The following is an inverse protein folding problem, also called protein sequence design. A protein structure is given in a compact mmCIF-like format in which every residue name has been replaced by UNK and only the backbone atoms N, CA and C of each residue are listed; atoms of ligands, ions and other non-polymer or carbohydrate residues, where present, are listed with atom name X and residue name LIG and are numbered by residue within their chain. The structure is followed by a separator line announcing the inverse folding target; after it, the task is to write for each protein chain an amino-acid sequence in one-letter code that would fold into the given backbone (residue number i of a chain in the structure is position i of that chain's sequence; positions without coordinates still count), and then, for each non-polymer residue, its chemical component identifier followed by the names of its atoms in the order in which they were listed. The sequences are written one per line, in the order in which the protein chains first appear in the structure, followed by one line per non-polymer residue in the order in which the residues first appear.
data_IF_579869020443
#
_entry.id   IF_579869020443
#
_cell.length_a   1.000
_cell.length_b   1.000
_cell.length_c   1.000
_cell.angle_alpha   90.00
_cell.angle_beta   90.00
_cell.angle_gamma   90.00
#
_symmetry.space_group_name_H-M   'P 1'
#
loop_
_entity.id
_entity.type
_entity.pdbx_description
1 polymer ?
#
# COMPACT_ATOMS: atom_id res chain seq x y z
N UNK A 1 0.51 32.35 -93.56
CA UNK A 1 0.73 31.14 -93.09
C UNK A 1 -0.80 31.91 -91.81
N UNK A 2 -1.77 30.91 -92.09
CA UNK A 2 -2.80 31.42 -91.20
C UNK A 2 -2.73 29.62 -90.31
N UNK A 3 -2.80 29.95 -89.38
CA UNK A 3 -2.98 28.97 -88.16
C UNK A 3 -4.50 29.07 -87.97
N UNK A 4 -5.21 27.74 -87.88
CA UNK A 4 -6.58 27.08 -87.81
C UNK A 4 -6.83 27.18 -86.38
N UNK A 5 -7.92 27.87 -85.94
CA UNK A 5 -8.62 27.79 -84.71
C UNK A 5 -8.81 26.00 -84.09
N UNK A 6 -8.55 25.86 -82.58
CA UNK A 6 -9.06 24.32 -82.07
C UNK A 6 -10.28 23.83 -82.23
N UNK A 7 -11.06 23.22 -83.06
CA UNK A 7 -12.09 22.43 -82.95
C UNK A 7 -13.18 22.45 -81.09
N UNK A 8 -14.31 22.80 -81.41
CA UNK A 8 -14.68 22.78 -80.11
C UNK A 8 -15.28 21.39 -79.34
N UNK A 9 -15.23 20.34 -80.00
CA UNK A 9 -15.06 18.95 -79.90
C UNK A 9 -14.19 18.57 -78.36
N UNK A 10 -12.89 18.98 -78.58
CA UNK A 10 -11.91 18.69 -77.32
C UNK A 10 -12.42 19.81 -76.04
N UNK A 11 -13.27 20.21 -75.41
CA UNK A 11 -13.66 21.22 -74.42
C UNK A 11 -14.68 19.91 -73.38
N UNK A 12 -15.31 19.71 -74.39
CA UNK A 12 -16.68 18.18 -73.14
C UNK A 12 -16.00 17.11 -72.99
N UNK A 13 -15.03 16.73 -73.03
CA UNK A 13 -14.44 15.77 -72.52
C UNK A 13 -13.63 16.18 -71.14
N UNK A 14 -13.03 16.77 -70.81
CA UNK A 14 -12.09 16.92 -70.12
C UNK A 14 -13.35 17.64 -68.72
N UNK A 15 -14.54 18.25 -68.73
CA UNK A 15 -15.71 17.85 -67.95
C UNK A 15 -16.29 16.84 -67.35
N UNK A 16 -16.50 15.60 -68.12
CA UNK A 16 -16.99 14.41 -68.08
C UNK A 16 -15.86 13.42 -67.45
N UNK A 17 -14.65 14.14 -67.59
CA UNK A 17 -13.61 13.03 -66.52
C UNK A 17 -13.82 13.65 -64.62
N UNK A 18 -13.47 15.34 -64.74
CA UNK A 18 -13.74 15.71 -63.69
C UNK A 18 -14.92 15.38 -62.78
N UNK A 19 -16.14 15.27 -63.49
CA UNK A 19 -16.97 14.51 -62.48
C UNK A 19 -17.13 13.18 -62.58
N UNK A 20 -16.16 11.97 -63.26
CA UNK A 20 -16.07 11.16 -62.70
C UNK A 20 -14.87 11.21 -61.92
N UNK A 21 -14.11 11.66 -61.19
CA UNK A 21 -13.25 11.81 -60.19
C UNK A 21 -13.86 12.80 -59.21
N UNK A 22 -14.49 13.33 -59.05
CA UNK A 22 -15.20 13.79 -57.98
C UNK A 22 -16.17 12.50 -57.15
N UNK A 23 -17.04 11.50 -58.46
CA UNK A 23 -17.60 10.27 -57.98
C UNK A 23 -16.50 9.18 -57.30
N UNK A 24 -15.46 9.26 -57.97
CA UNK A 24 -14.17 7.85 -57.17
C UNK A 24 -13.86 8.67 -56.09
N UNK A 25 -13.41 9.88 -56.23
CA UNK A 25 -12.75 11.16 -54.65
C UNK A 25 -13.86 10.87 -53.87
N UNK A 26 -15.02 11.47 -54.04
CA UNK A 26 -15.84 11.09 -53.06
C UNK A 26 -16.31 9.94 -52.05
N UNK A 27 -15.83 8.51 -52.67
CA UNK A 27 -16.54 7.50 -52.20
C UNK A 27 -14.85 6.87 -51.86
N UNK A 28 -13.82 7.54 -52.31
CA UNK A 28 -12.65 6.77 -51.61
C UNK A 28 -12.50 8.03 -50.64
N UNK A 29 -12.42 9.08 -50.46
CA UNK A 29 -13.07 10.14 -49.11
C UNK A 29 -13.84 9.50 -48.02
N UNK A 30 -15.51 9.14 -48.41
CA UNK A 30 -16.05 8.09 -47.43
C UNK A 30 -15.60 6.94 -46.85
N UNK A 31 -14.42 6.32 -47.72
CA UNK A 31 -13.95 4.80 -47.11
C UNK A 31 -13.07 5.51 -46.05
N UNK A 32 -12.29 6.25 -46.26
CA UNK A 32 -10.92 7.01 -44.99
C UNK A 32 -11.53 7.45 -44.09
N UNK A 33 -12.49 8.37 -44.27
CA UNK A 33 -13.00 8.82 -43.42
C UNK A 33 -13.54 7.63 -42.27
N UNK A 34 -14.63 6.62 -43.40
CA UNK A 34 -14.95 5.61 -42.37
C UNK A 34 -14.03 4.77 -41.58
N UNK A 35 -12.64 4.55 -41.89
CA UNK A 35 -11.63 3.83 -40.80
C UNK A 35 -11.21 4.86 -40.51
N UNK A 36 -11.07 6.18 -40.54
CA UNK A 36 -10.44 7.33 -39.52
C UNK A 36 -11.49 7.39 -38.38
N UNK A 37 -13.10 7.58 -38.54
CA UNK A 37 -13.96 7.51 -37.63
C UNK A 37 -13.95 5.89 -36.90
N UNK A 38 -13.71 4.78 -37.84
CA UNK A 38 -13.87 3.45 -36.66
C UNK A 38 -12.66 3.31 -36.27
N UNK A 39 -11.90 3.88 -36.30
CA UNK A 39 -10.50 3.76 -35.11
C UNK A 39 -10.78 4.99 -34.41
N UNK A 40 -11.11 6.35 -33.95
CA UNK A 40 -11.37 6.98 -33.28
C UNK A 40 -12.49 6.65 -32.26
N UNK A 41 -13.49 5.94 -32.70
CA UNK A 41 -14.55 5.24 -31.75
C UNK A 41 -13.90 3.98 -31.01
N UNK A 42 -13.15 3.17 -32.06
CA UNK A 42 -12.57 2.29 -30.68
C UNK A 42 -11.79 2.36 -30.10
N UNK A 43 -10.79 3.74 -30.26
CA UNK A 43 -10.12 3.91 -29.02
C UNK A 43 -10.80 5.17 -27.85
N UNK A 44 -12.03 5.38 -28.41
CA UNK A 44 -12.75 5.92 -27.37
C UNK A 44 -13.88 4.90 -26.41
N UNK A 45 -13.74 3.54 -27.45
CA UNK A 45 -14.43 2.71 -26.44
C UNK A 45 -13.71 1.85 -25.80
N UNK A 46 -11.89 1.81 -25.83
CA UNK A 46 -11.14 1.34 -25.01
C UNK A 46 -11.17 1.71 -23.59
N UNK A 47 -11.04 3.50 -23.90
CA UNK A 47 -10.98 3.83 -22.64
C UNK A 47 -11.95 4.27 -21.71
N UNK A 48 -13.48 4.25 -22.52
CA UNK A 48 -14.50 3.98 -21.62
C UNK A 48 -14.41 2.54 -21.19
N UNK A 49 -14.33 1.78 -21.44
CA UNK A 49 -14.14 0.23 -20.75
C UNK A 49 -12.69 -0.11 -19.68
N UNK A 50 -11.84 0.81 -20.01
CA UNK A 50 -11.19 0.78 -18.72
C UNK A 50 -11.80 1.85 -17.82
N UNK A 51 -12.43 2.59 -17.92
CA UNK A 51 -12.70 3.42 -16.51
C UNK A 51 -13.91 2.92 -16.47
N UNK A 52 -15.03 1.54 -16.73
CA UNK A 52 -15.93 1.06 -16.41
C UNK A 52 -15.46 -0.30 -15.68
N UNK A 53 -14.21 -0.81 -16.26
CA UNK A 53 -13.54 -1.89 -15.27
C UNK A 53 -12.47 -1.32 -13.74
N UNK A 54 -11.90 -0.09 -14.01
CA UNK A 54 -12.21 0.31 -12.65
C UNK A 54 -12.68 1.28 -11.43
N UNK A 55 -13.82 1.56 -12.31
CA UNK A 55 -15.07 1.88 -11.28
C UNK A 55 -15.57 0.53 -11.12
N UNK A 56 -15.92 -0.53 -11.61
CA UNK A 56 -16.13 -1.41 -11.28
C UNK A 56 -15.44 -1.95 -10.31
N UNK A 57 -14.17 -2.48 -10.16
CA UNK A 57 -13.11 -3.10 -9.30
C UNK A 57 -13.11 -1.97 -8.07
N UNK A 58 -13.37 -0.63 -8.21
CA UNK A 58 -13.49 0.30 -6.84
C UNK A 58 -14.45 0.02 -6.26
N UNK A 59 -15.59 0.07 -7.15
CA UNK A 59 -16.84 -0.40 -5.95
C UNK A 59 -16.71 -1.54 -5.45
N UNK A 60 -16.32 -2.86 -6.44
CA UNK A 60 -16.22 -4.33 -5.57
C UNK A 60 -15.41 -4.53 -4.29
N UNK A 61 -14.07 -3.30 -4.39
CA UNK A 61 -13.38 -3.28 -3.27
C UNK A 61 -13.90 -2.49 -1.94
N UNK A 62 -14.98 -1.29 -2.39
CA UNK A 62 -15.94 -0.75 -1.84
C UNK A 62 -16.86 -1.19 -0.96
N UNK A 63 -17.41 -2.25 -1.78
CA UNK A 63 -18.40 -3.14 -0.98
C UNK A 63 -17.62 -4.40 0.14
N UNK A 64 -16.48 -4.95 -0.61
CA UNK A 64 -15.84 -5.78 0.31
C UNK A 64 -15.17 -5.13 1.68
N UNK A 65 -14.90 -4.11 1.48
CA UNK A 65 -14.40 -3.24 2.50
C UNK A 65 -15.80 -3.01 3.87
N UNK A 66 -17.17 -2.71 3.10
CA UNK A 66 -18.54 -2.08 3.75
C UNK A 66 -18.63 -3.53 4.31
N UNK A 67 -18.55 -4.88 3.88
CA UNK A 67 -18.97 -5.96 4.26
C UNK A 67 -18.05 -6.35 5.35
N UNK A 68 -16.35 -5.89 5.51
CA UNK A 68 -15.90 -6.55 6.49
C UNK A 68 -15.82 -5.53 7.89
N UNK A 69 -15.98 -4.40 7.34
CA UNK A 69 -16.37 -3.69 8.66
C UNK A 69 -17.75 -3.52 9.18
N UNK A 70 -18.52 -4.02 8.67
CA UNK A 70 -20.10 -4.89 8.99
C UNK A 70 -20.04 -6.12 9.81
N UNK A 71 -18.94 -7.07 8.76
CA UNK A 71 -18.92 -8.11 10.19
C UNK A 71 -17.74 -7.78 11.44
N UNK A 72 -16.59 -6.78 11.02
CA UNK A 72 -16.01 -6.81 12.34
C UNK A 72 -16.88 -6.27 13.37
N UNK A 73 -17.71 -5.20 13.38
CA UNK A 73 -18.69 -4.42 14.21
C UNK A 73 -19.79 -5.73 14.67
N UNK A 74 -19.94 -6.51 13.98
CA UNK A 74 -20.86 -7.61 14.80
C UNK A 74 -19.92 -8.37 15.97
N UNK A 75 -18.45 -9.00 15.49
CA UNK A 75 -17.89 -9.26 16.48
C UNK A 75 -17.51 -8.59 18.10
N UNK A 76 -18.13 -7.25 17.87
CA UNK A 76 -17.45 -6.24 19.57
C UNK A 76 -18.91 -6.70 20.35
N UNK A 77 -19.91 -7.52 19.64
CA UNK A 77 -20.76 -8.03 21.23
C UNK A 77 -19.95 -9.06 21.45
N UNK A 78 -20.05 -10.11 20.70
CA UNK A 78 -19.21 -11.16 21.69
C UNK A 78 -18.02 -10.81 22.28
N UNK A 79 -16.52 -10.17 21.94
CA UNK A 79 -15.93 -9.50 22.57
C UNK A 79 -16.16 -8.79 23.98
N UNK A 80 -17.41 -7.79 24.17
CA UNK A 80 -17.65 -7.21 25.53
C UNK A 80 -18.39 -8.46 26.43
N UNK A 81 -19.00 -8.72 25.70
CA UNK A 81 -20.33 -9.92 26.74
C UNK A 81 -20.22 -11.25 26.42
N UNK A 82 -19.66 -11.80 25.62
CA UNK A 82 -19.69 -13.15 25.36
C UNK A 82 -18.81 -13.93 26.65
N UNK A 83 -19.66 -15.12 26.52
CA UNK A 83 -18.58 -16.08 27.27
C UNK A 83 -17.13 -16.48 26.56
N UNK A 84 -16.14 -16.66 27.24
CA UNK A 84 -14.71 -17.09 26.99
C UNK A 84 -14.55 -17.79 25.71
N UNK A 85 -15.37 -18.80 25.06
CA UNK A 85 -15.29 -19.34 23.72
C UNK A 85 -15.59 -18.22 22.70
N UNK A 86 -16.54 -17.33 23.00
CA UNK A 86 -17.38 -16.83 22.10
C UNK A 86 -15.83 -15.28 22.22
N UNK A 87 -15.84 -15.41 23.16
CA UNK A 87 -14.36 -14.04 23.03
C UNK A 87 -13.25 -14.24 22.28
N UNK A 88 -13.06 -15.60 22.51
CA UNK A 88 -11.48 -16.08 21.95
C UNK A 88 -12.08 -16.69 20.13
N UNK A 89 -13.19 -16.71 20.03
CA UNK A 89 -13.39 -16.88 18.25
C UNK A 89 -13.80 -15.99 18.07
N UNK A 90 -14.30 -14.99 18.62
CA UNK A 90 -14.49 -13.58 17.94
C UNK A 90 -13.43 -13.02 17.65
N UNK A 91 -11.91 -13.05 18.30
CA UNK A 91 -10.76 -12.64 18.28
C UNK A 91 -9.98 -13.15 17.22
N UNK A 92 -10.01 -14.40 16.89
CA UNK A 92 -9.75 -15.01 15.88
C UNK A 92 -10.12 -14.40 14.61
N UNK A 93 -11.13 -14.35 14.87
CA UNK A 93 -12.22 -13.79 13.78
C UNK A 93 -11.61 -12.67 13.20
N UNK A 94 -11.93 -11.21 14.47
CA UNK A 94 -11.45 -10.11 14.20
C UNK A 94 -10.02 -9.77 13.59
N UNK A 95 -8.95 -10.56 13.67
CA UNK A 95 -7.60 -10.84 13.20
C UNK A 95 -7.90 -10.71 11.53
N UNK A 96 -8.58 -11.67 11.05
CA UNK A 96 -8.81 -11.64 9.65
C UNK A 96 -8.90 -10.59 8.67
N UNK A 97 -10.34 -9.57 9.65
CA UNK A 97 -10.77 -8.81 8.77
C UNK A 97 -10.42 -7.29 8.97
N UNK A 98 -10.00 -6.72 10.57
CA UNK A 98 -9.41 -6.08 10.86
C UNK A 98 -8.20 -6.01 11.85
N UNK A 99 -7.30 -5.73 11.42
CA UNK A 99 -6.35 -5.89 12.56
C UNK A 99 -5.86 -5.37 13.14
N UNK A 100 -5.94 -3.99 13.14
CA UNK A 100 -5.80 -2.63 13.92
C UNK A 100 -6.78 -2.94 15.15
N UNK A 101 -7.81 -3.17 14.61
CA UNK A 101 -8.78 -3.11 16.07
C UNK A 101 -8.48 -4.45 16.60
N UNK A 102 -8.37 -5.56 16.20
CA UNK A 102 -7.88 -6.99 16.87
C UNK A 102 -6.54 -6.34 17.13
N UNK A 103 -5.83 -6.20 17.41
CA UNK A 103 -4.35 -5.61 18.27
C UNK A 103 -5.51 -4.68 19.44
N UNK A 104 -6.29 -3.55 19.16
CA UNK A 104 -6.46 -2.78 20.34
C UNK A 104 -7.39 -3.65 21.29
N UNK A 105 -8.06 -4.12 20.82
CA UNK A 105 -8.89 -5.33 21.32
C UNK A 105 -7.89 -6.53 22.26
N UNK A 106 -7.30 -7.26 21.71
CA UNK A 106 -6.06 -7.97 21.59
C UNK A 106 -5.56 -7.40 23.76
N UNK A 107 -4.92 -6.28 23.18
CA UNK A 107 -4.11 -5.14 24.45
C UNK A 107 -4.90 -5.10 25.67
N UNK A 108 -6.48 -4.90 24.98
CA UNK A 108 -6.70 -4.59 26.01
C UNK A 108 -7.61 -5.75 27.11
N UNK A 109 -8.26 -6.49 26.48
CA UNK A 109 -8.38 -8.09 27.01
C UNK A 109 -7.25 -8.55 27.62
N UNK A 110 -6.47 -8.99 27.18
CA UNK A 110 -4.84 -9.27 27.65
C UNK A 110 -4.59 -8.98 28.82
N UNK A 111 -4.71 -7.14 29.41
CA UNK A 111 -4.55 -6.56 30.76
C UNK A 111 -5.90 -7.24 31.12
N UNK A 112 -7.08 -6.77 31.09
CA UNK A 112 -8.47 -6.55 31.71
C UNK A 112 -9.46 -7.69 31.99
N UNK A 113 -9.17 -8.89 31.12
CA UNK A 113 -10.00 -9.74 30.72
C UNK A 113 -10.21 -10.48 31.90
N UNK A 114 -11.33 -10.78 32.73
CA UNK A 114 -11.29 -11.65 33.98
C UNK A 114 -11.14 -12.88 33.57
N UNK A 115 -11.25 -13.55 32.34
CA UNK A 115 -11.01 -15.09 31.96
C UNK A 115 -9.49 -15.45 31.86
N UNK A 116 -8.86 -16.21 32.35
CA UNK A 116 -7.08 -17.08 31.82
C UNK A 116 -7.13 -17.57 30.82
N UNK A 117 -8.00 -18.18 30.09
CA UNK A 117 -8.25 -18.42 28.69
C UNK A 117 -7.80 -17.23 27.52
N UNK A 118 -9.29 -16.36 27.80
CA UNK A 118 -8.85 -15.16 26.98
C UNK A 118 -7.83 -14.40 26.91
N UNK A 119 -7.51 -14.33 28.17
CA UNK A 119 -6.06 -13.54 28.43
C UNK A 119 -4.81 -13.71 27.92
N UNK A 120 -5.34 -15.54 27.68
CA UNK A 120 -3.70 -16.16 27.30
C UNK A 120 -4.14 -16.02 25.46
N UNK A 121 -5.34 -16.01 25.01
CA UNK A 121 -5.30 -16.01 23.45
C UNK A 121 -5.17 -14.41 23.56
N UNK A 122 -5.40 -13.51 24.18
CA UNK A 122 -5.44 -12.04 23.70
C UNK A 122 -3.80 -11.72 23.75
N UNK A 123 -3.19 -12.25 24.43
CA UNK A 123 -1.58 -12.18 24.49
C UNK A 123 -1.01 -13.24 23.43
N UNK A 124 -1.44 -14.34 22.84
CA UNK A 124 -1.19 -14.56 21.14
C UNK A 124 -1.55 -14.11 20.22
N UNK A 125 -2.80 -13.45 19.90
CA UNK A 125 -2.98 -12.94 19.07
C UNK A 125 -1.73 -11.28 18.95
N UNK A 126 -1.75 -10.71 19.91
CA UNK A 126 -0.57 -9.96 19.88
C UNK A 126 0.89 -9.79 19.46
N UNK A 127 1.41 -11.81 19.15
CA UNK A 127 2.44 -12.24 18.83
C UNK A 127 2.32 -11.40 17.09
N UNK A 128 1.52 -11.42 16.28
CA UNK A 128 1.58 -11.17 15.06
C UNK A 128 1.48 -9.62 14.44
N UNK A 129 1.38 -8.82 15.67
CA UNK A 129 1.61 -7.09 15.65
C UNK A 129 3.32 -6.98 15.99
N UNK A 130 4.01 -6.49 15.17
CA UNK A 130 5.17 -5.32 15.13
C UNK A 130 5.66 -4.42 15.40
N UNK A 131 4.24 -3.95 16.18
CA UNK A 131 4.45 -2.40 17.05
C UNK A 131 4.65 -1.97 18.34
N UNK A 132 5.23 -1.01 18.38
CA UNK A 132 5.92 -0.40 19.68
C UNK A 132 5.07 -0.94 21.03
N UNK A 133 3.34 -0.26 20.55
CA UNK A 133 2.57 -0.35 21.60
C UNK A 133 2.39 -1.44 22.14
N UNK A 134 2.55 -2.90 21.01
CA UNK A 134 2.33 -4.00 21.24
C UNK A 134 3.54 -4.58 22.35
N UNK A 135 4.54 -3.88 22.30
CA UNK A 135 5.84 -4.55 23.45
C UNK A 135 5.67 -3.95 24.85
N UNK A 136 4.94 -2.25 24.61
CA UNK A 136 4.50 -1.72 25.96
C UNK A 136 3.51 -2.76 26.94
N UNK A 137 2.20 -3.23 26.13
CA UNK A 137 1.24 -4.11 26.65
C UNK A 137 1.58 -5.16 27.06
N UNK A 138 2.70 -5.90 26.30
CA UNK A 138 3.43 -7.09 26.78
C UNK A 138 4.21 -7.08 27.76
N UNK A 139 5.10 -5.95 28.12
CA UNK A 139 5.57 -6.05 29.49
C UNK A 139 4.72 -5.54 30.43
N UNK A 140 3.41 -4.72 30.20
CA UNK A 140 2.78 -4.66 31.40
C UNK A 140 2.06 -5.86 31.83
N UNK A 141 1.71 -7.03 30.68
CA UNK A 141 1.08 -8.12 31.29
C UNK A 141 2.29 -8.94 31.76
N UNK A 142 3.24 -9.14 31.45
CA UNK A 142 4.42 -9.51 32.00
C UNK A 142 4.48 -9.33 33.57
N UNK A 143 4.28 -7.85 33.95
CA UNK A 143 4.64 -7.32 35.49
C UNK A 143 3.71 -7.36 36.29
N UNK A 144 2.00 -7.38 35.65
CA UNK A 144 0.70 -7.29 36.33
C UNK A 144 -0.13 -8.67 35.92
N UNK A 145 0.49 -9.50 35.28
CA UNK A 145 -0.91 -10.63 35.16
C UNK A 145 -0.77 -11.74 36.15
N UNK A 146 -2.09 -12.07 36.04
CA UNK A 146 -2.40 -12.88 38.00
C UNK A 146 -1.23 -13.73 37.84
N UNK A 147 -1.82 -15.09 37.27
CA UNK A 147 -0.79 -16.19 37.25
C UNK A 147 0.39 -16.20 36.40
N UNK A 148 1.79 -17.10 36.85
CA UNK A 148 2.99 -17.17 36.23
C UNK A 148 2.60 -17.34 34.66
N UNK A 149 1.79 -18.52 34.13
CA UNK A 149 1.57 -18.46 33.08
C UNK A 149 1.68 -17.46 32.11
N UNK A 150 0.82 -17.00 32.31
CA UNK A 150 0.14 -15.50 31.70
C UNK A 150 1.57 -14.64 31.35
N UNK A 151 2.30 -14.57 32.43
CA UNK A 151 3.67 -13.88 32.43
C UNK A 151 4.77 -13.95 31.38
N UNK A 152 5.00 -15.29 31.88
CA UNK A 152 5.85 -16.11 31.08
C UNK A 152 5.52 -16.02 29.52
N UNK A 153 4.41 -16.25 29.31
CA UNK A 153 3.62 -16.07 27.80
C UNK A 153 3.91 -14.48 27.27
N UNK A 154 3.31 -13.70 27.80
CA UNK A 154 3.97 -12.22 27.50
C UNK A 154 5.40 -12.69 27.74
N UNK A 155 6.01 -12.42 27.86
CA UNK A 155 7.50 -12.13 28.01
C UNK A 155 8.10 -13.66 26.61
N UNK A 156 7.25 -14.30 27.20
CA UNK A 156 7.57 -15.06 25.26
C UNK A 156 7.33 -14.49 23.88
N UNK A 157 6.23 -14.06 24.14
CA UNK A 157 5.76 -13.14 22.86
C UNK A 157 6.11 -11.81 22.96
N UNK A 158 6.78 -10.72 23.95
CA UNK A 158 7.36 -10.07 23.63
C UNK A 158 9.08 -9.96 23.18
N UNK A 159 9.70 -11.40 23.61
CA UNK A 159 10.58 -11.52 22.47
C UNK A 159 10.73 -12.33 21.18
N UNK A 160 9.37 -12.46 20.99
CA UNK A 160 9.26 -13.32 19.44
C UNK A 160 9.16 -11.69 18.53
N UNK A 161 8.16 -10.89 19.08
CA UNK A 161 8.05 -9.71 18.75
C UNK A 161 9.56 -8.75 18.55
N UNK A 162 10.22 -8.94 19.65
CA UNK A 162 11.51 -7.82 19.07
C UNK A 162 12.34 -8.53 18.13
N UNK A 163 12.82 -9.88 18.45
CA UNK A 163 13.06 -10.55 16.79
C UNK A 163 12.88 -10.31 15.66
N UNK A 164 11.24 -10.45 15.58
CA UNK A 164 10.56 -9.93 14.53
C UNK A 164 10.94 -8.62 13.78
N UNK A 165 10.96 -7.80 15.05
CA UNK A 165 11.13 -6.05 14.25
C UNK A 165 12.60 -6.45 14.04
N UNK A 166 13.60 -6.27 14.93
CA UNK A 166 15.15 -6.04 15.11
C UNK A 166 15.18 -7.33 13.35
N UNK A 167 15.04 -8.01 13.10
CA UNK A 167 14.92 -8.77 11.93
C UNK A 167 13.87 -7.37 10.25
N UNK A 168 12.92 -7.39 10.53
CA UNK A 168 12.64 -5.91 10.06
C UNK A 168 13.33 -4.93 9.63
N UNK A 169 14.15 -3.99 10.54
CA UNK A 169 15.13 -2.95 10.82
C UNK A 169 16.29 -3.77 10.13
N UNK A 170 16.86 -4.63 10.11
CA UNK A 170 18.03 -5.24 9.40
C UNK A 170 17.78 -5.08 8.04
N UNK A 171 17.02 -6.06 7.56
CA UNK A 171 16.43 -5.80 6.09
C UNK A 171 16.22 -4.80 5.41
N UNK A 172 15.16 -3.88 6.23
CA UNK A 172 14.97 -2.71 5.44
C UNK A 172 16.01 -1.66 4.87
N UNK A 173 16.94 -1.91 6.24
CA UNK A 173 18.51 -0.89 5.84
C UNK A 173 19.29 -1.34 5.27
N UNK A 174 19.93 -2.53 5.10
CA UNK A 174 20.44 -3.58 3.97
C UNK A 174 19.48 -3.27 2.42
N UNK A 175 18.16 -3.32 2.61
CA UNK A 175 17.74 -2.44 1.46
C UNK A 175 17.82 -1.26 0.78
N UNK A 176 18.16 -0.34 1.61
CA UNK A 176 18.05 0.98 1.79
C UNK A 176 19.42 1.32 1.65
N UNK A 177 20.75 0.33 2.09
CA UNK A 177 22.28 0.68 1.56
C UNK A 177 22.20 0.40 -0.01
N UNK A 178 21.85 -0.80 -0.31
CA UNK A 178 21.74 -1.39 -1.64
C UNK A 178 21.17 -0.36 -2.80
N UNK A 179 20.16 0.51 -2.17
CA UNK A 179 19.24 1.59 -3.35
C UNK A 179 20.27 2.39 -3.82
N UNK A 180 20.62 3.45 -2.30
CA UNK A 180 21.81 4.09 -2.01
C UNK A 180 23.26 4.17 -2.72
N UNK A 181 23.50 2.86 -2.69
CA UNK A 181 24.93 2.47 -3.61
C UNK A 181 24.50 2.85 -5.00
N UNK A 182 23.44 2.17 -5.36
CA UNK A 182 23.11 1.90 -6.85
C UNK A 182 22.01 3.20 -7.68
N UNK A 183 22.79 4.69 -6.80
CA UNK A 183 22.12 5.69 -6.88
C UNK A 183 20.56 6.19 -6.91
N UNK A 184 19.66 5.25 -6.61
CA UNK A 184 18.55 5.23 -6.41
C UNK A 184 18.12 6.16 -4.76
N UNK A 185 17.98 6.73 -5.02
CA UNK A 185 18.09 7.81 -3.36
C UNK A 185 16.50 7.84 -3.11
N UNK A 186 15.40 7.77 -4.24
CA UNK A 186 13.93 7.42 -3.65
C UNK A 186 13.44 6.46 -3.29
N UNK A 187 14.05 5.72 -3.98
CA UNK A 187 13.67 4.34 -2.98
C UNK A 187 14.54 3.67 -1.99
N UNK A 188 15.17 4.33 -1.61
CA UNK A 188 16.66 4.21 -0.29
C UNK A 188 15.67 4.85 0.37
N UNK A 189 15.39 6.11 0.51
CA UNK A 189 14.50 6.93 1.43
C UNK A 189 13.24 6.42 1.96
N UNK A 190 12.12 5.62 0.99
CA UNK A 190 11.19 4.75 1.84
C UNK A 190 12.07 3.67 2.18
N UNK A 191 12.64 2.53 2.13
CA UNK A 191 13.11 2.17 2.65
C UNK A 191 13.27 1.86 4.23
N UNK A 192 14.26 3.42 4.31
CA UNK A 192 15.03 3.77 5.45
C UNK A 192 13.74 4.84 6.39
N UNK A 193 13.07 4.99 5.82
CA UNK A 193 11.21 5.55 6.15
C UNK A 193 10.81 4.06 7.01
N UNK A 194 10.80 2.90 6.53
CA UNK A 194 10.05 1.90 6.65
C UNK A 194 10.97 1.36 7.61
N UNK A 195 12.50 1.40 7.72
CA UNK A 195 13.39 0.58 8.77
C UNK A 195 12.92 1.58 10.19
N UNK A 196 12.91 2.72 10.13
CA UNK A 196 12.57 3.74 11.18
C UNK A 196 11.31 3.22 12.08
N UNK A 197 10.42 2.50 11.91
CA UNK A 197 9.32 2.44 12.22
C UNK A 197 9.71 1.58 13.35
N UNK A 198 10.62 0.72 13.23
CA UNK A 198 11.22 -0.34 13.76
C UNK A 198 12.55 -0.33 14.68
N UNK A 199 12.59 1.43 15.29
CA UNK A 199 13.65 1.67 16.03
C UNK A 199 12.76 1.45 17.78
N UNK A 200 13.28 0.60 18.43
CA UNK A 200 12.95 0.58 20.08
C UNK A 200 13.60 2.03 21.03
N UNK A 201 14.25 2.49 20.77
CA UNK A 201 15.02 3.51 21.35
C UNK A 201 14.62 4.89 20.60
N UNK A 202 14.29 6.36 20.77
CA UNK A 202 14.72 7.46 20.23
C UNK A 202 16.21 7.76 20.21
N UNK A 203 16.67 7.30 18.96
CA UNK A 203 18.01 8.09 18.73
C UNK A 203 17.70 9.36 17.95
N UNK A 204 18.33 10.55 18.68
CA UNK A 204 18.37 12.02 18.44
C UNK A 204 16.57 12.02 17.35
N UNK A 205 15.68 12.19 18.58
CA UNK A 205 14.24 12.35 18.48
C UNK A 205 14.18 13.91 17.16
N UNK A 206 15.04 13.96 17.33
CA UNK A 206 15.02 15.54 16.72
C UNK A 206 15.45 15.40 15.10
N UNK A 207 16.68 14.74 14.94
CA UNK A 207 17.41 14.24 13.37
C UNK A 207 15.83 13.16 12.81
N UNK A 208 15.21 12.21 13.79
CA UNK A 208 14.30 11.35 13.02
C UNK A 208 13.43 11.97 12.33
N UNK A 209 12.72 13.11 13.09
CA UNK A 209 11.77 13.69 12.88
C UNK A 209 12.15 14.57 11.67
N UNK A 210 13.13 15.31 11.45
CA UNK A 210 13.63 16.06 10.27
C UNK A 210 13.63 15.24 9.11
N UNK A 211 14.42 13.87 9.04
CA UNK A 211 14.68 12.55 8.01
C UNK A 211 13.10 12.59 7.68
N UNK A 212 11.98 12.14 8.76
CA UNK A 212 10.57 11.87 8.42
C UNK A 212 9.87 12.93 7.33
N UNK A 213 10.01 14.37 8.54
CA UNK A 213 9.83 15.33 7.43
C UNK A 213 10.10 15.51 6.26
N UNK A 214 11.34 15.68 5.97
CA UNK A 214 11.78 15.18 4.46
C UNK A 214 11.34 14.36 3.29
N UNK A 215 11.04 13.26 4.26
CA UNK A 215 10.11 12.21 3.72
C UNK A 215 8.84 12.41 2.92
N UNK A 216 7.79 13.21 4.06
CA UNK A 216 6.54 13.22 3.97
C UNK A 216 6.24 14.48 2.88
N UNK A 217 7.43 15.13 2.95
CA UNK A 217 7.05 16.33 1.93
C UNK A 217 7.72 16.32 1.01
N UNK A 218 7.84 15.46 0.46
CA UNK A 218 8.81 14.86 -1.66
C UNK A 218 10.05 15.30 -1.17
N UNK A 219 11.04 15.46 -0.26
CA UNK A 219 12.15 16.01 -0.39
C UNK A 219 13.00 14.44 -0.32
N UNK A 220 12.95 13.27 -0.88
CA UNK A 220 13.23 12.11 -1.20
C UNK A 220 14.88 12.09 -0.50
N UNK A 221 15.66 12.47 -1.55
CA UNK A 221 16.83 12.75 -1.88
C UNK A 221 17.43 13.28 -0.42
N UNK A 222 16.93 14.60 0.44
CA UNK A 222 17.35 14.45 1.29
C UNK A 222 17.07 13.56 2.93
N UNK A 223 16.00 13.41 2.29
CA UNK A 223 15.26 12.22 3.35
C UNK A 223 16.26 11.05 3.38
N UNK A 224 16.60 10.22 1.98
CA UNK A 224 18.15 9.63 2.06
C UNK A 224 19.23 9.65 2.95
N UNK A 225 19.31 11.18 2.56
CA UNK A 225 20.91 11.24 3.38
C UNK A 225 21.08 11.95 4.61
N UNK A 226 19.65 11.98 5.26
CA UNK A 226 19.36 12.48 6.69
C UNK A 226 19.24 11.25 7.56
N UNK A 227 18.45 10.12 6.82
CA UNK A 227 17.93 8.78 7.07
C UNK A 227 19.69 7.92 7.16
N UNK A 228 20.52 8.42 6.06
CA UNK A 228 21.86 7.41 6.08
C UNK A 228 22.59 7.88 7.34
N UNK A 229 22.68 8.87 6.99
CA UNK A 229 23.23 10.09 8.55
C UNK A 229 23.29 9.34 10.10
N UNK A 230 21.64 9.29 10.13
CA UNK A 230 20.74 8.82 11.18
C UNK A 230 21.34 6.98 11.52
N UNK A 231 21.47 6.19 10.58
CA UNK A 231 21.51 4.80 10.65
C UNK A 231 23.09 4.55 11.02
N UNK A 232 23.90 5.29 10.30
CA UNK A 232 25.14 5.18 10.99
C UNK A 232 25.79 5.32 12.07
N UNK A 233 25.02 6.26 13.03
CA UNK A 233 25.22 6.67 13.84
C UNK A 233 24.87 5.13 15.18
N UNK A 234 23.85 4.83 14.59
CA UNK A 234 22.93 3.21 15.03
C UNK A 234 23.99 1.99 14.75
N UNK A 235 24.49 2.13 13.43
CA UNK A 235 25.39 0.53 13.37
C UNK A 235 26.70 1.11 14.46
N UNK A 236 27.11 2.05 14.55
CA UNK A 236 28.23 2.48 15.19
C UNK A 236 28.23 2.35 16.93
N UNK A 237 26.79 2.53 17.61
CA UNK A 237 26.45 1.85 18.90
C UNK A 237 26.36 1.14 19.10
N UNK A 238 25.52 0.30 18.00
CA UNK A 238 25.48 -1.09 18.43
C UNK A 238 26.64 -1.60 18.80
N UNK A 239 27.62 -1.46 17.80
CA UNK A 239 29.08 -2.08 17.75
C UNK A 239 30.01 -1.57 19.19
N UNK A 240 29.60 -0.43 19.24
CA UNK A 240 30.37 -0.46 20.50
C UNK A 240 29.79 -1.13 21.74
N UNK A 241 28.52 -1.29 21.99
CA UNK A 241 28.02 -2.35 22.88
C UNK A 241 28.48 -3.31 22.74
N UNK A 242 29.21 -4.36 21.94
CA UNK A 242 29.08 -5.41 21.54
C UNK A 242 30.86 -5.80 21.80
N UNK A 243 31.70 -4.72 22.03
CA UNK A 243 32.81 -4.86 22.98
C UNK A 243 33.15 -4.41 24.44
#
# INVERSE_FOLDING_TARGET
MNADPPNATQRSSLWATVLQLLDVGGKLALGIAGVYFGYVFHQQGLEQTEQIEQARLERAESERQLQNNRFAASLIGPLIGGTPKEKTLALALLENVDQELARKISAALAVKDPDAEVRLAAIDALARSDDAETLQVLERVESEAPTENERNKAQQVADDVRTSRAEKLRRNLADAEAFLKAGRKDVAAKYFYEASKYLDEPLDAGELALAKSHFEHGGAEEAADAFNALFQKVDKRIKEQEQ
#
